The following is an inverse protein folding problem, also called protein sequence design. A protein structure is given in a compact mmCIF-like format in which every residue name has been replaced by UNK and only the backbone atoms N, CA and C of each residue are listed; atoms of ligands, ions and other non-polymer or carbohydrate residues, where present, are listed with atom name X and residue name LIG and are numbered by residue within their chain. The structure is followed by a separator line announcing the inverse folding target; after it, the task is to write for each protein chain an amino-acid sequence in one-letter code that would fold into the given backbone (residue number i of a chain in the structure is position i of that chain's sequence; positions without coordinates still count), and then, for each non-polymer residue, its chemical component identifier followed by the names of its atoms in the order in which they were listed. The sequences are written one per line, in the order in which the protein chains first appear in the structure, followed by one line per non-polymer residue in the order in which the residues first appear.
data_IF_621440650143
#
_entry.id   IF_621440650143
#
_cell.length_a   1.000
_cell.length_b   1.000
_cell.length_c   1.000
_cell.angle_alpha   90.00
_cell.angle_beta   90.00
_cell.angle_gamma   90.00
#
_symmetry.space_group_name_H-M   'P 1'
#
loop_
_entity.id
_entity.type
_entity.pdbx_description
1 polymer ?
#
# COMPACT_ATOMS: atom_id res chain seq x y z
N UNK A 1 19.47 -6.30 3.45
CA UNK A 1 19.81 -7.96 2.53
C UNK A 1 19.45 -7.28 1.05
N UNK A 2 19.88 -8.22 0.06
CA UNK A 2 19.47 -8.01 -1.44
C UNK A 2 18.22 -8.70 -1.94
N UNK A 3 17.55 -8.19 -2.19
CA UNK A 3 16.07 -8.84 -3.19
C UNK A 3 16.45 -9.43 -4.45
N UNK A 4 15.51 -9.93 -4.65
CA UNK A 4 15.18 -9.22 -6.31
C UNK A 4 15.83 -7.99 -7.25
N UNK A 5 16.42 -8.38 -8.11
CA UNK A 5 16.82 -7.18 -9.14
C UNK A 5 17.88 -6.68 -9.03
N UNK A 6 19.02 -7.17 -7.27
CA UNK A 6 19.64 -6.98 -6.77
C UNK A 6 19.28 -5.84 -5.78
N UNK A 7 17.89 -5.12 -5.52
CA UNK A 7 17.46 -3.56 -4.83
C UNK A 7 17.63 -4.33 -3.15
N UNK A 8 18.17 -3.61 -2.42
CA UNK A 8 18.04 -3.17 -1.11
C UNK A 8 16.68 -3.53 -0.91
N UNK A 9 16.84 -4.31 0.13
CA UNK A 9 15.10 -4.64 0.66
C UNK A 9 15.60 -5.09 2.25
N UNK A 10 14.61 -4.67 3.25
CA UNK A 10 14.48 -5.32 4.75
C UNK A 10 13.55 -6.49 4.91
N UNK A 11 14.34 -7.13 5.74
CA UNK A 11 13.13 -8.32 6.00
C UNK A 11 12.99 -8.10 8.01
N UNK A 12 11.83 -7.90 8.41
CA UNK A 12 11.86 -7.57 9.75
C UNK A 12 10.83 -9.21 9.80
N UNK A 13 11.48 -9.37 11.27
CA UNK A 13 10.90 -10.53 11.96
C UNK A 13 10.51 -10.18 12.73
N UNK A 14 9.05 -10.84 13.56
CA UNK A 14 8.39 -10.63 14.73
C UNK A 14 9.29 -11.78 15.73
N UNK A 15 9.02 -11.49 17.29
CA UNK A 15 9.12 -12.64 18.21
C UNK A 15 8.50 -13.94 17.96
N UNK A 16 7.21 -14.13 17.09
CA UNK A 16 7.11 -15.14 16.83
C UNK A 16 6.83 -15.57 15.62
N UNK A 17 8.13 -14.90 14.71
CA UNK A 17 8.53 -15.57 12.87
C UNK A 17 7.65 -15.04 12.19
N UNK A 18 6.58 -14.00 12.38
CA UNK A 18 5.79 -13.22 11.20
C UNK A 18 6.98 -13.15 10.66
N UNK A 19 7.28 -12.15 9.58
CA UNK A 19 8.06 -11.52 8.51
C UNK A 19 7.61 -11.17 7.64
N UNK A 20 7.77 -9.39 7.10
CA UNK A 20 7.55 -8.22 6.52
C UNK A 20 9.14 -8.36 5.83
N UNK A 21 8.72 -8.92 4.41
CA UNK A 21 10.10 -8.02 3.19
C UNK A 21 9.75 -6.57 2.80
N UNK A 22 9.97 -5.32 2.84
CA UNK A 22 10.40 -4.29 2.69
C UNK A 22 11.94 -3.31 1.74
N UNK A 23 10.97 -3.29 0.50
CA UNK A 23 11.88 -2.37 -0.59
C UNK A 23 12.36 -1.23 -0.24
N UNK A 24 13.51 -0.75 -0.19
CA UNK A 24 13.63 0.39 0.01
C UNK A 24 13.45 1.48 -1.34
N UNK A 25 13.24 0.67 -1.86
CA UNK A 25 12.75 1.29 -3.72
C UNK A 25 11.34 1.43 -3.60
N UNK A 26 10.91 2.62 -3.12
CA UNK A 26 9.36 2.67 -3.43
C UNK A 26 8.84 2.90 -2.05
N UNK A 27 9.70 2.38 -0.82
CA UNK A 27 8.94 1.76 0.39
C UNK A 27 8.29 0.63 0.40
N UNK A 28 8.23 0.02 -0.10
CA UNK A 28 7.43 -1.11 -0.67
C UNK A 28 7.09 -2.56 0.23
N UNK A 29 6.28 -2.68 0.69
CA UNK A 29 5.87 -3.96 1.89
C UNK A 29 5.86 -5.03 0.55
N UNK A 30 6.42 -5.64 0.20
CA UNK A 30 6.50 -7.43 -1.04
C UNK A 30 5.82 -8.00 -0.43
N UNK A 31 5.92 -8.39 0.98
CA UNK A 31 6.08 -9.98 1.62
C UNK A 31 5.33 -9.84 2.80
N UNK A 32 4.48 -10.23 3.37
CA UNK A 32 4.05 -10.82 5.14
C UNK A 32 3.83 -12.16 5.11
N UNK A 33 4.27 -12.79 5.51
CA UNK A 33 4.11 -13.90 6.27
C UNK A 33 3.92 -14.42 8.00
N UNK A 34 2.69 -14.64 8.12
CA UNK A 34 2.20 -15.97 9.05
C UNK A 34 2.19 -16.90 9.07
N UNK A 35 2.72 -18.13 10.15
CA UNK A 35 2.97 -19.17 9.77
C UNK A 35 3.34 -19.84 8.40
N UNK A 36 3.84 -18.98 7.96
CA UNK A 36 5.30 -19.29 6.20
C UNK A 36 3.79 -19.29 5.09
N UNK A 37 2.98 -18.50 5.38
CA UNK A 37 1.72 -17.86 4.35
C UNK A 37 1.85 -16.60 4.38
N UNK A 38 2.10 -16.52 3.07
CA UNK A 38 2.31 -15.02 2.44
C UNK A 38 0.69 -14.20 2.14
N UNK A 39 0.56 -13.52 3.27
CA UNK A 39 -0.45 -12.78 3.19
C UNK A 39 -0.73 -11.61 1.94
N UNK A 40 0.58 -11.29 1.57
CA UNK A 40 0.31 -9.86 0.18
C UNK A 40 1.06 -10.94 -1.20
N UNK A 41 0.44 -10.34 -2.00
CA UNK A 41 0.61 -10.68 -3.92
C UNK A 41 1.77 -9.54 -4.53
N UNK A 42 2.78 -10.40 -4.90
CA UNK A 42 3.13 -9.85 -6.06
C UNK A 42 2.89 -10.21 -7.44
N UNK A 43 3.02 -9.78 -8.37
CA UNK A 43 2.74 -10.14 -9.81
C UNK A 43 3.92 -11.18 -10.44
N UNK A 44 4.05 -12.66 -10.83
CA UNK A 44 4.74 -13.18 -11.20
C UNK A 44 5.19 -12.39 -12.16
N UNK A 45 5.07 -10.97 -13.29
CA UNK A 45 6.02 -10.52 -13.95
C UNK A 45 6.39 -9.35 -13.41
N UNK A 46 6.39 -9.22 -12.39
CA UNK A 46 6.74 -7.59 -11.64
C UNK A 46 8.41 -7.68 -12.12
N UNK A 47 8.59 -6.56 -11.86
CA UNK A 47 10.23 -5.91 -12.52
C UNK A 47 11.21 -5.23 -11.20
N UNK A 48 11.94 -5.58 -10.92
CA UNK A 48 12.69 -5.07 -9.80
C UNK A 48 13.52 -4.02 -10.21
N UNK A 49 13.81 -3.16 -10.59
CA UNK A 49 14.88 -2.36 -11.99
C UNK A 49 14.55 -0.88 -11.72
N UNK A 50 13.97 -0.69 -10.69
CA UNK A 50 13.86 1.32 -10.22
C UNK A 50 13.25 1.90 -11.56
N UNK A 51 13.00 1.66 -12.78
CA UNK A 51 12.47 2.05 -13.99
C UNK A 51 11.32 1.93 -13.73
N UNK A 52 10.23 1.37 -13.00
CA UNK A 52 8.71 1.02 -12.24
C UNK A 52 8.58 1.01 -11.36
N UNK A 53 7.55 1.33 -10.71
CA UNK A 53 6.40 0.71 -9.08
C UNK A 53 7.27 -0.50 -9.57
N UNK A 54 7.23 -1.16 -8.19
CA UNK A 54 7.02 -2.56 -7.79
C UNK A 54 5.47 -3.23 -8.02
N UNK A 55 5.06 -4.02 -8.86
CA UNK A 55 3.91 -4.33 -9.22
C UNK A 55 3.14 -5.42 -8.06
N UNK A 56 2.81 -5.35 -6.86
CA UNK A 56 1.89 -5.93 -6.20
C UNK A 56 2.43 -5.00 -4.56
N UNK A 57 2.45 -6.00 -3.42
CA UNK A 57 2.63 -5.74 -2.02
C UNK A 57 2.14 -4.48 -1.63
N UNK A 58 2.47 -3.86 -1.29
CA UNK A 58 2.26 -2.04 -0.88
C UNK A 58 2.56 -1.04 -0.93
N UNK A 59 2.33 -0.59 -2.42
CA UNK A 59 2.83 0.36 -3.11
C UNK A 59 2.34 1.68 -2.74
N UNK A 60 2.76 3.12 -2.33
CA UNK A 60 2.12 4.25 -2.16
C UNK A 60 1.38 5.02 -3.23
N UNK A 61 0.81 5.31 -2.94
CA UNK A 61 0.16 6.88 -3.99
C UNK A 61 0.23 7.82 -2.84
N UNK A 62 1.17 8.74 -3.55
CA UNK A 62 1.36 9.85 -3.22
C UNK A 62 2.38 10.73 -3.72
N UNK A 63 2.32 12.17 -3.91
CA UNK A 63 1.13 12.44 -3.46
C UNK A 63 -0.13 12.72 -4.18
N UNK A 64 -0.50 12.07 -4.78
CA UNK A 64 -1.76 11.38 -5.80
C UNK A 64 -2.07 10.41 -5.99
N UNK A 65 -3.67 9.96 -5.70
CA UNK A 65 -3.97 9.10 -5.52
C UNK A 65 -4.70 8.90 -7.15
N UNK A 66 -4.53 7.76 -7.87
CA UNK A 66 -4.77 8.18 -8.63
C UNK A 66 -4.61 8.71 -10.59
N UNK A 67 -5.43 8.92 -11.49
CA UNK A 67 -4.59 10.10 -12.24
C UNK A 67 -5.05 11.20 -12.19
N UNK A 68 -3.96 12.54 -12.72
CA UNK A 68 -4.15 13.93 -12.20
C UNK A 68 -2.73 14.64 -13.14
N UNK A 69 -2.61 15.39 -12.45
CA UNK A 69 -1.66 16.55 -12.91
C UNK A 69 -0.16 15.94 -13.15
N UNK A 70 0.27 15.23 -12.18
CA UNK A 70 1.41 14.16 -12.53
C UNK A 70 1.29 12.77 -12.51
N UNK A 71 2.55 12.37 -12.93
CA UNK A 71 1.96 10.84 -13.59
C UNK A 71 1.24 10.15 -12.38
N UNK A 72 0.57 8.75 -12.82
CA UNK A 72 -0.70 8.30 -12.32
C UNK A 72 -0.18 7.74 -10.78
N UNK A 73 -0.97 7.66 -9.59
CA UNK A 73 -0.54 7.33 -8.02
C UNK A 73 0.99 8.66 -7.63
N UNK A 74 1.06 9.55 -8.24
CA UNK A 74 2.11 10.55 -8.09
C UNK A 74 3.64 9.48 -7.86
N UNK A 75 4.48 10.00 -7.24
CA UNK A 75 6.12 9.52 -7.16
C UNK A 75 6.68 8.60 -6.15
N UNK A 76 6.08 8.93 -5.15
CA UNK A 76 6.38 8.13 -3.82
C UNK A 76 6.95 6.47 -3.74
N UNK A 77 6.43 6.18 -4.46
CA UNK A 77 6.54 4.95 -5.46
C UNK A 77 7.79 4.47 -6.39
N UNK A 78 8.19 5.69 -6.72
CA UNK A 78 9.43 5.57 -8.19
C UNK A 78 10.64 6.23 -7.15
N UNK A 79 10.60 6.48 -5.79
CA UNK A 79 11.80 7.07 -5.36
C UNK A 79 12.21 6.16 -4.10
N UNK A 80 13.62 5.79 -3.85
CA UNK A 80 14.20 5.58 -2.67
C UNK A 80 13.84 5.72 -1.63
N UNK A 81 13.28 5.35 -0.34
CA UNK A 81 13.07 5.62 0.90
C UNK A 81 14.39 5.07 1.68
N UNK A 82 14.77 6.31 2.61
CA UNK A 82 15.55 5.85 3.72
C UNK A 82 15.15 5.28 5.09
N UNK A 83 16.32 4.17 5.36
CA UNK A 83 15.57 4.08 6.93
C UNK A 83 15.92 5.23 8.12
N UNK A 84 15.09 5.52 8.94
CA UNK A 84 15.25 6.16 9.92
C UNK A 84 15.36 6.23 11.11
N UNK A 85 14.60 4.54 11.84
CA UNK A 85 14.43 3.91 12.83
C UNK A 85 14.46 2.69 12.58
N UNK A 86 14.61 2.12 13.77
CA UNK A 86 13.84 0.59 14.06
C UNK A 86 14.29 0.65 15.43
N UNK A 87 13.03 -0.19 15.98
CA UNK A 87 12.59 -0.92 17.34
C UNK A 87 11.78 -1.98 17.37
N UNK A 88 12.85 -3.01 18.10
CA UNK A 88 12.18 -4.32 18.71
C UNK A 88 11.60 -4.17 19.89
N UNK A 89 10.17 -4.83 20.20
CA UNK A 89 9.68 -4.69 21.62
C UNK A 89 9.50 -6.45 21.52
N UNK A 90 9.03 -6.47 22.71
CA UNK A 90 8.74 -8.15 23.44
C UNK A 90 8.14 -8.82 22.43
N UNK A 91 6.65 -8.11 21.78
CA UNK A 91 5.98 -8.35 20.68
C UNK A 91 5.93 -8.08 19.68
N UNK A 92 7.15 -7.69 18.81
CA UNK A 92 6.72 -6.81 17.17
C UNK A 92 8.24 -6.62 17.27
N UNK A 93 8.55 -6.02 15.83
CA UNK A 93 9.51 -5.62 15.34
C UNK A 93 8.86 -4.19 14.27
N UNK A 94 9.98 -3.42 14.40
CA UNK A 94 9.30 -2.16 14.06
C UNK A 94 10.87 -1.23 12.95
N UNK A 95 9.95 -0.62 11.74
CA UNK A 95 11.00 0.01 11.34
C UNK A 95 10.42 1.30 10.66
N UNK A 96 11.18 2.56 10.56
CA UNK A 96 10.68 3.96 10.51
C UNK A 96 11.80 3.70 8.67
N UNK A 97 10.88 4.14 7.67
CA UNK A 97 11.19 4.72 6.33
C UNK A 97 10.94 6.51 6.37
N UNK A 98 12.03 7.06 5.73
CA UNK A 98 11.71 8.23 4.98
C UNK A 98 12.13 8.30 3.58
N UNK A 99 11.14 9.55 2.83
CA UNK A 99 11.27 10.20 1.71
C UNK A 99 11.15 11.68 1.94
N UNK A 100 12.11 12.56 1.26
CA UNK A 100 12.17 13.64 1.08
C UNK A 100 11.72 13.96 0.22
N UNK A 101 12.04 15.42 -0.51
CA UNK A 101 11.68 16.07 -1.45
C UNK A 101 13.07 16.19 -1.83
N UNK A 102 13.59 16.15 -3.87
CA UNK A 102 14.61 16.02 -4.41
C UNK A 102 14.36 16.36 -5.64
N UNK A 103 15.30 16.57 -6.63
CA UNK A 103 15.25 17.00 -7.96
C UNK A 103 13.96 16.20 -8.20
N UNK A 104 13.94 15.27 -8.52
CA UNK A 104 13.05 14.22 -9.55
C UNK A 104 11.48 14.71 -9.05
N UNK A 105 11.07 14.68 -7.25
CA UNK A 105 10.10 14.55 -6.90
C UNK A 105 9.67 16.30 -6.87
N UNK A 106 10.71 17.76 -7.14
CA UNK A 106 10.31 18.92 -7.07
C UNK A 106 10.18 19.01 -8.81
N UNK A 107 10.34 18.66 -9.67
CA UNK A 107 10.30 18.84 -10.86
C UNK A 107 8.71 18.11 -11.09
N UNK A 108 7.96 17.40 -10.31
CA UNK A 108 6.80 16.72 -10.86
C UNK A 108 5.61 17.67 -9.97
N UNK A 109 5.86 18.21 -8.56
CA UNK A 109 5.79 18.35 -7.68
C UNK A 109 6.43 19.57 -6.29
N UNK A 110 6.63 20.93 -7.18
CA UNK A 110 7.43 22.06 -6.01
C UNK A 110 7.22 22.35 -4.95
N UNK A 111 7.21 21.04 -3.73
CA UNK A 111 7.11 21.48 -2.62
C UNK A 111 8.37 20.63 -1.43
N UNK A 112 8.33 21.16 -0.67
CA UNK A 112 9.08 20.45 0.56
C UNK A 112 8.69 19.86 1.28
N UNK A 113 8.73 18.20 1.57
CA UNK A 113 8.18 17.43 2.51
C UNK A 113 8.82 16.34 3.05
N UNK A 114 8.37 16.09 4.40
CA UNK A 114 9.11 14.88 4.85
C UNK A 114 7.79 13.66 5.28
N UNK A 115 8.16 12.63 4.45
CA UNK A 115 7.47 11.56 4.82
C UNK A 115 8.02 10.58 5.61
N UNK A 116 7.25 10.61 6.63
CA UNK A 116 7.61 8.80 7.13
C UNK A 116 6.90 7.76 7.13
N UNK A 117 7.41 6.36 7.19
CA UNK A 117 6.29 5.41 6.88
C UNK A 117 7.01 4.71 7.60
N UNK A 118 6.29 4.07 8.98
CA UNK A 118 6.73 3.37 10.09
C UNK A 118 5.83 1.69 9.87
N UNK A 119 6.64 0.43 9.58
CA UNK A 119 5.84 -0.68 9.81
C UNK A 119 6.31 -1.14 10.69
N UNK A 120 5.57 -1.87 11.51
CA UNK A 120 5.34 -2.37 12.40
C UNK A 120 4.51 -4.10 12.26
N UNK A 121 5.42 -5.26 12.04
CA UNK A 121 5.01 -6.72 12.61
C UNK A 121 4.73 -7.35 13.80
N UNK A 122 3.82 -8.08 14.07
CA UNK A 122 3.31 -8.38 15.43
C UNK A 122 3.51 -9.97 15.14
N UNK A 123 2.56 -10.85 16.04
CA UNK A 123 2.47 -12.56 15.98
C UNK A 123 1.86 -12.31 14.42
N UNK A 124 0.41 -11.89 14.28
CA UNK A 124 -0.61 -12.20 13.15
C UNK A 124 -0.54 -10.89 12.30
N UNK A 125 0.16 -9.63 12.92
CA UNK A 125 -0.65 -8.15 12.39
C UNK A 125 0.47 -7.94 11.76
N UNK A 126 0.26 -6.75 10.40
CA UNK A 126 1.02 -6.03 10.03
C UNK A 126 0.45 -4.62 10.24
N UNK A 127 0.92 -3.81 10.92
CA UNK A 127 0.84 -1.76 11.16
C UNK A 127 1.31 -1.30 10.35
N UNK A 128 0.59 -0.34 10.04
CA UNK A 128 1.76 0.56 8.89
C UNK A 128 0.87 2.10 9.51
N UNK A 129 1.77 2.97 9.27
CA UNK A 129 1.50 4.56 9.61
C UNK A 129 2.43 5.48 9.08
N UNK A 130 1.73 6.56 7.73
CA UNK A 130 2.23 7.19 6.66
C UNK A 130 1.98 8.18 7.66
N UNK A 131 3.19 9.39 8.05
CA UNK A 131 2.78 10.96 8.51
C UNK A 131 3.63 11.73 7.55
N UNK A 132 2.66 12.78 6.99
CA UNK A 132 3.30 13.70 5.92
C UNK A 132 3.35 14.73 6.99
N UNK A 133 4.87 15.24 6.71
CA UNK A 133 4.80 16.62 7.32
C UNK A 133 5.36 17.67 5.98
N UNK A 134 4.38 18.64 6.14
CA UNK A 134 4.72 19.61 5.26
C UNK A 134 5.80 20.54 5.94
N UNK A 135 7.44 20.58 4.85
CA UNK A 135 8.53 21.45 5.10
C UNK A 135 8.77 22.65 4.64
N UNK A 136 7.75 22.76 3.45
CA UNK A 136 8.18 24.27 2.87
C UNK A 136 7.42 25.08 3.77
N UNK A 137 7.61 26.62 2.98
CA UNK A 137 7.26 27.92 3.49
C UNK A 137 5.93 27.75 3.13
N UNK A 138 5.18 27.40 1.41
CA UNK A 138 4.24 27.07 1.21
C UNK A 138 3.20 25.83 1.35
N UNK A 139 1.59 26.23 1.54
CA UNK A 139 0.84 25.57 2.02
C UNK A 139 1.16 24.38 0.95
N UNK A 140 0.58 23.21 0.72
CA UNK A 140 0.28 21.90 0.09
C UNK A 140 -0.94 21.13 0.04
N UNK A 141 -1.80 21.12 -0.49
CA UNK A 141 -2.84 19.71 -0.52
C UNK A 141 -2.24 18.52 -1.24
N UNK A 142 -2.49 16.92 -0.84
CA UNK A 142 -2.03 15.86 -1.57
C UNK A 142 -3.54 15.21 -1.23
N UNK A 143 -3.17 14.20 -2.29
CA UNK A 143 -4.32 12.81 -1.55
C UNK A 143 -3.39 11.78 -1.65
N UNK A 144 -3.23 10.59 -0.60
CA UNK A 144 -2.10 9.10 -0.71
C UNK A 144 -3.26 7.95 -0.26
N UNK A 145 -2.76 7.10 -0.45
CA UNK A 145 -3.24 5.83 -0.66
C UNK A 145 -2.05 4.57 -0.43
N UNK A 146 -2.39 3.67 0.41
CA UNK A 146 -1.79 2.47 0.01
C UNK A 146 -2.22 1.48 -0.50
N UNK A 147 -2.23 1.45 -1.68
CA UNK A 147 -2.32 0.13 -3.02
C UNK A 147 -2.05 -0.77 -2.45
N UNK A 148 -2.59 -1.64 -1.09
CA UNK A 148 -2.28 -2.96 -0.89
C UNK A 148 -2.76 -4.10 -1.67
N UNK A 149 -2.14 -5.00 -2.12
CA UNK A 149 -2.41 -5.98 -3.11
C UNK A 149 -2.35 -7.45 -2.03
N UNK A 150 -3.48 -8.14 -1.29
CA UNK A 150 -3.57 -9.44 -0.87
C UNK A 150 -3.83 -10.29 -1.59
N UNK A 151 -2.80 -11.81 -1.35
CA UNK A 151 -3.05 -13.01 -2.34
C UNK A 151 -4.25 -13.40 -1.46
N UNK A 152 -4.93 -14.19 -2.87
CA UNK A 152 -6.46 -14.27 -2.65
C UNK A 152 -6.61 -15.51 -3.66
N UNK A 153 -7.86 -15.87 -3.62
CA UNK A 153 -8.40 -16.37 -4.37
C UNK A 153 -9.87 -15.98 -5.41
N UNK A 154 -9.66 -15.43 -6.43
CA UNK A 154 -10.16 -14.18 -7.33
C UNK A 154 -11.76 -14.96 -7.33
N UNK A 155 -11.55 -16.29 -7.38
CA UNK A 155 -13.08 -17.28 -7.29
C UNK A 155 -13.93 -17.47 -5.64
N UNK A 156 -13.27 -17.26 -4.61
CA UNK A 156 -13.47 -17.26 -3.64
C UNK A 156 -13.72 -15.79 -2.71
N UNK A 157 -12.44 -15.24 -2.90
CA UNK A 157 -12.41 -14.25 -1.90
C UNK A 157 -13.70 -12.95 -1.60
N UNK A 158 -13.45 -12.31 -0.80
CA UNK A 158 -15.29 -11.52 -0.54
C UNK A 158 -14.26 -10.24 0.50
N UNK A 159 -15.14 -8.85 0.69
CA UNK A 159 -14.78 -8.66 1.22
C UNK A 159 -16.39 -7.74 2.51
N UNK A 160 -16.33 -7.88 3.47
CA UNK A 160 -17.21 -7.35 4.20
C UNK A 160 -17.17 -6.09 4.88
N UNK A 161 -18.41 -5.48 5.61
CA UNK A 161 -18.57 -3.91 6.25
C UNK A 161 -18.64 -2.89 5.07
N UNK A 162 -18.36 -2.86 3.57
CA UNK A 162 -18.73 -2.04 2.64
C UNK A 162 -20.44 -2.04 2.70
N UNK A 163 -21.43 -2.55 2.96
CA UNK A 163 -22.70 -2.33 2.93
C UNK A 163 -23.12 -1.11 3.91
N UNK A 164 -24.14 -1.16 2.32
CA UNK A 164 -24.51 1.19 2.84
C UNK A 164 -23.75 1.90 2.34
N UNK A 165 -22.41 1.67 1.94
CA UNK A 165 -21.20 2.65 1.50
C UNK A 165 -21.62 3.25 0.48
N UNK A 166 -21.89 4.73 0.28
CA UNK A 166 -21.80 5.13 -1.26
C UNK A 166 -20.73 4.57 -1.96
N UNK A 167 -21.08 4.57 -3.22
CA UNK A 167 -19.60 4.18 -4.23
C UNK A 167 -19.24 5.19 -5.70
N UNK A 168 -18.41 5.20 -5.93
CA UNK A 168 -17.94 5.68 -7.20
C UNK A 168 -17.38 4.18 -7.94
N UNK A 169 -18.11 4.07 -9.14
CA UNK A 169 -17.77 2.60 -9.77
C UNK A 169 -16.87 3.39 -11.19
N UNK A 170 -15.49 3.40 -11.20
CA UNK A 170 -14.76 3.61 -12.40
C UNK A 170 -14.76 2.72 -13.80
N UNK A 171 -15.35 1.55 -13.71
CA UNK A 171 -15.82 0.90 -14.93
C UNK A 171 -17.35 1.24 -15.56
N UNK A 172 -17.31 1.45 -16.83
CA UNK A 172 -16.55 1.15 -17.67
C UNK A 172 -15.08 2.74 -17.66
N UNK A 173 -15.95 3.87 -17.65
CA UNK A 173 -15.36 5.06 -17.55
C UNK A 173 -14.22 5.75 -16.81
N UNK A 174 -13.09 5.37 -16.26
CA UNK A 174 -12.80 6.26 -14.90
C UNK A 174 -12.65 7.07 -14.62
N UNK A 175 -13.17 8.51 -15.69
CA UNK A 175 -13.58 9.14 -16.13
C UNK A 175 -14.86 10.48 -15.19
N UNK A 176 -15.75 9.31 -15.47
CA UNK A 176 -17.11 9.74 -15.28
C UNK A 176 -17.23 8.13 -14.20
N UNK A 177 -16.84 8.21 -13.20
CA UNK A 177 -17.47 6.84 -12.33
C UNK A 177 -19.61 6.83 -12.03
N UNK A 178 -19.54 6.10 -12.24
CA UNK A 178 -21.41 6.30 -11.74
C UNK A 178 -21.50 5.35 -10.12
N UNK A 179 -22.06 6.71 -9.84
CA UNK A 179 -22.32 6.79 -8.29
C UNK A 179 -23.37 6.07 -8.17
N UNK A 180 -23.43 5.17 -6.60
CA UNK A 180 -24.40 3.74 -6.44
C UNK A 180 -24.04 3.72 -4.70
N UNK A 181 -24.79 2.43 -4.52
CA UNK A 181 -24.71 1.92 -3.26
C UNK A 181 -24.08 0.68 -3.01
N UNK A 182 -23.40 0.05 -2.30
CA UNK A 182 -23.22 -1.28 -2.17
C UNK A 182 -24.10 -1.48 -1.10
N UNK A 183 -25.14 -3.13 -1.74
CA UNK A 183 -26.32 -3.30 -0.97
C UNK A 183 -25.88 -4.70 -0.38
N UNK A 184 -24.78 -5.15 -0.96
CA UNK A 184 -24.24 -6.75 -0.78
C UNK A 184 -23.77 -7.04 0.68
N UNK A 185 -24.08 -7.71 1.77
CA UNK A 185 -23.62 -7.56 2.71
C UNK A 185 -22.02 -8.18 2.42
N UNK A 186 -22.03 -8.79 1.17
CA UNK A 186 -20.46 -9.24 0.90
C UNK A 186 -20.02 -9.21 -0.38
N UNK A 187 -18.82 -8.14 -0.87
CA UNK A 187 -18.10 -7.76 -1.94
C UNK A 187 -17.41 -9.09 -2.34
N UNK A 188 -18.54 -9.39 -3.48
CA UNK A 188 -17.83 -10.73 -4.34
C UNK A 188 -16.84 -10.24 -5.79
N UNK A 189 -16.60 -10.88 -6.68
CA UNK A 189 -15.27 -10.44 -7.52
C UNK A 189 -15.70 -11.42 -8.79
N UNK A 190 -16.59 -11.28 -9.51
CA UNK A 190 -17.29 -11.98 -10.87
C UNK A 190 -16.81 -11.60 -12.41
N UNK A 191 -15.81 -10.50 -11.71
CA UNK A 191 -15.54 -9.50 -13.08
C UNK A 191 -14.95 -9.04 -12.55
N UNK A 192 -13.88 -7.54 -13.30
CA UNK A 192 -13.23 -6.42 -13.36
C UNK A 192 -14.33 -5.83 -12.11
N UNK A 193 -13.36 -5.15 -11.36
CA UNK A 193 -14.33 -4.27 -10.34
C UNK A 193 -13.16 -3.12 -9.98
N UNK A 194 -13.36 -1.64 -10.00
CA UNK A 194 -12.38 -0.67 -9.87
C UNK A 194 -13.52 0.55 -9.18
N UNK A 195 -13.64 0.26 -7.73
CA UNK A 195 -14.72 1.27 -7.26
C UNK A 195 -14.24 1.43 -6.07
N UNK A 196 -14.26 2.68 -5.62
CA UNK A 196 -14.50 3.76 -4.73
C UNK A 196 -15.10 3.82 -3.56
N UNK A 197 -15.10 3.30 -2.30
CA UNK A 197 -16.51 3.25 -1.62
C UNK A 197 -16.04 4.46 -0.65
N UNK A 198 -16.75 5.32 -0.36
CA UNK A 198 -17.07 6.77 0.05
C UNK A 198 -17.46 6.50 1.83
N UNK A 199 -16.66 7.15 2.63
CA UNK A 199 -17.30 7.20 3.85
C UNK A 199 -17.15 5.75 4.61
N UNK A 200 -16.21 4.92 4.23
CA UNK A 200 -15.96 3.46 4.55
C UNK A 200 -15.85 3.04 6.01
N UNK A 201 -16.03 2.24 6.91
CA UNK A 201 -15.60 2.29 7.89
C UNK A 201 -14.41 2.00 8.14
N UNK A 202 -13.89 2.17 9.52
CA UNK A 202 -12.21 2.37 9.75
C UNK A 202 -11.91 0.27 9.75
N UNK A 203 -12.93 -0.56 9.79
CA UNK A 203 -12.58 -1.94 9.89
C UNK A 203 -13.57 -2.85 8.83
N UNK A 204 -12.67 -3.22 8.01
CA UNK A 204 -13.14 -4.36 7.16
C UNK A 204 -12.76 -5.71 7.15
N UNK A 205 -13.37 -7.07 6.89
CA UNK A 205 -13.31 -8.15 6.67
C UNK A 205 -12.89 -8.30 5.64
N UNK A 206 -11.77 -9.53 5.43
CA UNK A 206 -11.19 -9.64 3.97
C UNK A 206 -10.99 -11.20 4.40
N UNK A 207 -11.96 -11.97 3.68
CA UNK A 207 -11.77 -13.36 3.34
C UNK A 207 -10.86 -13.45 1.98
N UNK A 208 -9.98 -14.13 2.27
CA UNK A 208 -8.80 -14.39 0.83
C UNK A 208 -9.10 -15.28 0.15
N UNK A 209 -10.38 -16.36 0.52
CA UNK A 209 -10.99 -17.66 -0.16
C UNK A 209 -9.45 -18.88 -0.27
N UNK A 210 -8.51 -18.42 0.48
CA UNK A 210 -7.76 -19.70 0.76
C UNK A 210 -7.57 -20.19 2.43
N UNK A 211 -8.28 -19.25 3.28
CA UNK A 211 -8.62 -20.08 4.86
C UNK A 211 -7.84 -18.80 5.68
N UNK A 212 -7.68 -18.03 5.15
CA UNK A 212 -7.11 -16.32 6.10
C UNK A 212 -8.39 -15.64 6.35
N UNK A 213 -8.40 -15.22 7.56
CA UNK A 213 -9.33 -13.58 7.12
C UNK A 213 -8.34 -13.13 7.72
N UNK A 214 -8.46 -11.52 7.18
CA UNK A 214 -8.03 -10.55 7.31
C UNK A 214 -8.59 -9.38 7.41
#
# INVERSE_FOLDING_TARGET
AEGQGNLPKLVLTSPQKSEAEIYLFGGCITSWKVASKDLLFVRPDAVFNKIKPISGGVPHCFPQFGPGLIQQHGFGRNMDWSVVDSENADDSAAVTLELKDGPYSRAMWDFAFQALYKVTVGADSLSTELKITNTDNKPFSFTTALHTYFRASSAKASVRGLKGCKTLNKDPDPKNPIEGKEDRDEVTFPGFLDCVYLDAPNELQFDNGLGDKI
#
